data_IF_014883530715
#
_entry.id   IF_014883530715
#
_cell.length_a   1.000
_cell.length_b   1.000
_cell.length_c   1.000
_cell.angle_alpha   90.00
_cell.angle_beta   90.00
_cell.angle_gamma   90.00
#
_symmetry.space_group_name_H-M   'P 1'
#
loop_
_entity.id
_entity.type
_entity.pdbx_description
1 polymer ?
#
# COMPACT_ATOMS: atom_id res chain seq x y z
N UNK A 1 16.83 3.97 -4.86
CA UNK A 1 15.26 3.76 -5.70
C UNK A 1 15.23 5.07 -6.25
N UNK A 2 15.71 5.83 -5.76
CA UNK A 2 15.78 7.51 -6.97
C UNK A 2 14.47 8.21 -6.33
N UNK A 3 13.60 7.99 -5.02
CA UNK A 3 12.79 8.33 -4.71
C UNK A 3 13.21 9.97 -4.13
N UNK A 4 12.49 11.39 -4.09
CA UNK A 4 12.64 12.15 -3.02
C UNK A 4 12.24 12.00 -1.94
N UNK A 5 12.62 11.88 -0.90
CA UNK A 5 12.51 12.12 0.48
C UNK A 5 11.69 13.55 0.91
N UNK A 6 10.30 13.39 1.52
CA UNK A 6 9.53 14.77 2.17
C UNK A 6 9.62 14.86 3.94
N UNK A 7 10.02 15.55 4.40
CA UNK A 7 9.73 15.78 5.23
C UNK A 7 8.24 16.19 6.10
N UNK A 8 7.44 15.38 7.38
CA UNK A 8 6.49 16.21 7.71
C UNK A 8 6.52 16.51 9.40
N UNK A 9 5.89 17.34 10.02
CA UNK A 9 6.01 17.61 11.11
C UNK A 9 5.76 16.66 12.05
N UNK A 10 5.25 15.72 12.26
CA UNK A 10 4.62 14.29 12.75
C UNK A 10 5.39 13.19 12.43
N UNK A 11 6.49 13.39 11.80
CA UNK A 11 7.13 11.81 11.41
C UNK A 11 8.04 10.77 12.21
N UNK A 12 7.99 11.69 13.54
CA UNK A 12 8.24 10.85 14.76
C UNK A 12 7.04 10.25 15.45
N UNK A 13 5.90 10.46 14.82
CA UNK A 13 5.04 9.80 16.08
C UNK A 13 4.71 8.10 15.64
N UNK A 14 4.27 7.56 16.47
CA UNK A 14 3.68 6.26 16.13
C UNK A 14 3.00 6.25 15.31
N UNK A 15 2.31 5.17 14.30
CA UNK A 15 1.47 4.76 12.82
C UNK A 15 -0.26 4.69 14.01
N UNK A 16 0.12 4.46 15.47
CA UNK A 16 -0.86 3.62 16.20
C UNK A 16 -1.60 2.29 15.83
N UNK A 17 -0.33 0.87 15.45
CA UNK A 17 -0.51 0.25 15.49
C UNK A 17 -0.58 -0.61 16.82
N UNK A 18 0.16 -0.17 17.98
CA UNK A 18 0.32 -1.07 19.09
C UNK A 18 -0.43 -2.13 19.56
N UNK A 19 0.32 -3.13 19.46
CA UNK A 19 -0.62 -4.49 19.47
C UNK A 19 -1.81 -4.12 20.71
N UNK A 20 -1.72 -3.91 21.84
CA UNK A 20 -2.84 -4.03 22.45
C UNK A 20 -4.19 -2.68 22.20
N UNK A 21 -3.45 -1.48 21.68
CA UNK A 21 -4.34 -0.31 21.17
C UNK A 21 -5.21 -0.95 19.55
N UNK A 22 -4.64 -1.29 18.84
CA UNK A 22 -5.09 -1.91 17.81
C UNK A 22 -6.38 -3.24 17.91
N UNK A 23 -6.65 -3.84 18.82
CA UNK A 23 -7.08 -4.87 19.35
C UNK A 23 -8.41 -3.80 20.13
N UNK A 24 -8.02 -3.27 21.37
CA UNK A 24 -9.06 -2.55 22.54
C UNK A 24 -9.36 -1.20 22.35
N UNK A 25 -8.93 -0.78 21.01
CA UNK A 25 -9.09 0.86 21.09
C UNK A 25 -8.76 1.27 19.72
N UNK A 26 -9.65 0.13 18.51
CA UNK A 26 -9.76 0.45 17.38
C UNK A 26 -9.66 1.88 16.51
N UNK A 27 -10.77 2.43 17.20
CA UNK A 27 -11.00 3.78 16.76
C UNK A 27 -9.91 4.61 16.86
N UNK A 28 -9.00 5.03 18.10
CA UNK A 28 -8.58 5.59 18.39
C UNK A 28 -7.02 5.35 17.28
N UNK A 29 -6.83 3.84 17.21
CA UNK A 29 -5.85 3.77 16.38
C UNK A 29 -6.28 4.19 14.91
N UNK A 30 -7.35 4.22 14.27
CA UNK A 30 -7.59 4.50 13.11
C UNK A 30 -7.25 5.60 12.78
N UNK A 31 -8.10 6.85 13.89
CA UNK A 31 -7.82 7.97 14.23
C UNK A 31 -6.40 8.70 13.82
N UNK A 32 -5.49 8.02 15.09
CA UNK A 32 -4.56 8.97 15.11
C UNK A 32 -3.62 8.48 13.34
N UNK A 33 -3.68 7.03 13.02
CA UNK A 33 -2.71 7.13 11.61
C UNK A 33 -3.35 8.05 10.73
N UNK A 34 -4.78 8.28 10.44
CA UNK A 34 -5.40 9.07 9.64
C UNK A 34 -5.43 10.53 10.07
N UNK A 35 -5.46 11.10 10.94
CA UNK A 35 -5.73 12.38 11.65
C UNK A 35 -3.99 12.67 11.67
N UNK A 36 -3.39 12.21 13.10
CA UNK A 36 -1.84 12.93 12.92
C UNK A 36 -1.03 12.21 11.91
N UNK A 37 -0.79 11.44 11.07
CA UNK A 37 -0.11 11.09 9.82
C UNK A 37 -0.73 11.12 8.61
N UNK A 38 -1.32 10.51 7.94
CA UNK A 38 -2.02 10.62 6.68
C UNK A 38 -2.22 12.11 6.55
N UNK A 39 -3.42 12.77 6.82
CA UNK A 39 -3.39 14.06 6.59
C UNK A 39 -2.60 14.88 6.82
N UNK A 40 -1.40 14.78 7.84
CA UNK A 40 0.01 15.58 7.81
C UNK A 40 0.84 15.29 6.68
N UNK A 41 0.67 14.18 6.62
CA UNK A 41 1.27 13.83 4.95
C UNK A 41 1.26 14.71 3.48
N UNK A 42 -0.15 14.41 3.74
CA UNK A 42 -0.80 14.92 2.78
C UNK A 42 -1.05 16.94 2.40
N UNK A 43 -0.66 17.40 3.28
CA UNK A 43 -0.71 18.83 3.94
C UNK A 43 0.53 19.18 3.76
N UNK A 44 1.41 19.03 4.27
CA UNK A 44 2.73 19.17 4.12
C UNK A 44 3.62 19.02 3.18
N UNK A 45 3.41 17.51 2.20
CA UNK A 45 4.69 17.25 1.55
C UNK A 45 3.23 16.35 0.53
N UNK A 46 2.36 16.30 0.50
CA UNK A 46 1.23 15.58 -0.39
C UNK A 46 2.66 14.27 -1.39
N UNK A 47 2.76 13.06 -0.62
CA UNK A 47 3.58 12.48 -1.24
C UNK A 47 2.95 11.59 -2.04
N UNK A 48 3.77 10.53 -2.74
CA UNK A 48 2.73 9.96 -3.72
C UNK A 48 2.76 8.83 -3.23
N UNK A 49 3.77 8.18 -2.41
CA UNK A 49 3.99 6.70 -1.88
C UNK A 49 4.15 7.03 -0.08
N UNK A 50 4.09 6.33 1.23
CA UNK A 50 4.62 6.15 1.81
C UNK A 50 5.24 4.78 2.09
N UNK A 51 6.49 4.75 2.50
CA UNK A 51 7.03 3.50 2.73
C UNK A 51 7.41 3.37 4.13
N UNK A 52 6.88 2.03 4.58
CA UNK A 52 7.39 1.52 5.96
C UNK A 52 8.03 0.50 5.82
N UNK A 53 8.50 0.14 7.16
CA UNK A 53 9.25 -0.74 7.25
C UNK A 53 8.33 -2.01 8.33
N UNK A 54 7.67 -1.75 8.76
CA UNK A 54 6.96 -2.58 9.62
C UNK A 54 5.81 -2.89 9.26
N UNK A 55 5.06 -4.42 9.13
CA UNK A 55 3.95 -4.95 9.04
C UNK A 55 2.74 -4.10 9.14
N UNK A 56 2.88 -4.05 10.93
CA UNK A 56 1.74 -3.35 11.29
C UNK A 56 1.76 -1.78 10.94
N UNK A 57 2.91 -1.09 10.62
CA UNK A 57 2.47 0.66 10.16
C UNK A 57 1.92 -0.02 8.40
N UNK A 58 2.73 -0.67 7.77
CA UNK A 58 1.73 -0.93 6.13
C UNK A 58 0.36 -1.10 6.71
N UNK A 59 -0.10 -2.17 7.45
CA UNK A 59 -1.74 -2.13 7.78
C UNK A 59 -2.60 -1.65 8.33
N UNK A 60 -1.64 -0.58 9.45
CA UNK A 60 -2.70 0.50 10.00
C UNK A 60 -2.83 1.71 9.00
N UNK A 61 -1.51 2.46 8.39
CA UNK A 61 -1.73 3.02 7.25
C UNK A 61 -2.81 3.20 6.32
N UNK A 62 -2.86 2.20 5.67
CA UNK A 62 -3.16 1.79 4.30
C UNK A 62 -4.14 1.51 4.86
N UNK A 63 -5.00 0.32 5.80
CA UNK A 63 -6.69 -0.02 5.94
C UNK A 63 -6.98 1.50 6.86
N UNK A 64 -6.65 1.88 7.64
CA UNK A 64 -7.33 2.87 8.32
C UNK A 64 -7.99 3.96 7.43
N UNK A 65 -7.49 4.51 6.33
CA UNK A 65 -7.83 5.49 5.59
C UNK A 65 -9.29 5.19 4.86
N UNK A 66 -9.64 3.93 4.74
CA UNK A 66 -11.18 3.39 4.30
C UNK A 66 -12.24 4.28 5.03
N UNK A 67 -11.95 4.14 6.17
CA UNK A 67 -12.75 5.09 7.31
C UNK A 67 -13.16 6.78 7.16
N UNK A 68 -11.56 7.13 6.95
CA UNK A 68 -11.26 8.50 7.13
C UNK A 68 -11.77 8.83 5.80
N UNK A 69 -11.96 7.98 4.46
CA UNK A 69 -12.60 8.34 3.37
C UNK A 69 -14.37 8.15 3.29
N UNK A 70 -14.49 7.57 3.83
CA UNK A 70 -16.00 7.31 4.09
C UNK A 70 -16.00 8.95 4.70
N UNK A 71 -16.03 9.13 5.94
CA UNK A 71 -16.28 10.96 6.37
C UNK A 71 -15.17 12.03 5.67
N UNK A 72 -15.12 11.74 4.52
CA UNK A 72 -14.37 13.09 3.41
C UNK A 72 -13.77 13.64 3.83
N UNK A 73 -12.62 12.80 4.45
CA UNK A 73 -11.03 13.58 5.17
C UNK A 73 -10.02 13.60 3.88
N UNK A 74 -9.23 14.21 4.02
CA UNK A 74 -7.92 14.43 3.37
C UNK A 74 -7.31 13.18 3.36
N UNK A 75 -7.78 12.13 2.83
CA UNK A 75 -6.36 10.76 2.77
C UNK A 75 -6.59 10.07 1.26
N UNK A 76 -6.20 9.14 1.09
CA UNK A 76 -5.90 8.74 0.03
C UNK A 76 -4.60 8.71 -0.44
N UNK A 77 -3.19 8.11 0.19
CA UNK A 77 -2.07 7.81 -0.15
C UNK A 77 -1.70 6.53 0.12
N UNK A 78 -1.65 6.29 -1.22
CA UNK A 78 -0.98 4.55 -1.11
C UNK A 78 0.06 4.52 0.37
N UNK A 79 0.44 3.69 0.53
CA UNK A 79 1.09 3.22 1.84
C UNK A 79 1.82 1.35 1.43
N UNK A 80 3.32 1.37 1.35
CA UNK A 80 3.54 -0.14 1.17
C UNK A 80 5.10 -0.34 2.08
N UNK A 81 5.36 -1.84 1.90
CA UNK A 81 6.62 -2.11 2.89
C UNK A 81 7.76 -1.35 1.88
N UNK A 82 9.24 -1.29 2.64
CA UNK A 82 9.96 -0.96 1.74
C UNK A 82 10.81 -1.63 0.57
N UNK A 83 10.37 -3.19 1.34
CA UNK A 83 10.25 -4.39 0.13
C UNK A 83 9.22 -4.66 -1.08
N UNK A 84 8.72 -3.73 -1.17
CA UNK A 84 7.36 -3.95 -2.03
C UNK A 84 7.99 -2.65 -2.96
N UNK A 85 8.39 -1.40 -2.28
CA UNK A 85 8.75 -0.48 -3.03
C UNK A 85 10.40 -0.84 -3.49
N UNK A 86 10.59 -1.27 -3.12
CA UNK A 86 12.48 -2.27 -3.63
C UNK A 86 11.96 -3.13 -4.96
N UNK A 87 11.05 -3.94 -4.93
CA UNK A 87 10.84 -4.89 -5.54
C UNK A 87 9.89 -4.32 -6.90
N UNK A 88 9.29 -3.36 -6.60
CA UNK A 88 8.86 -2.63 -8.25
C UNK A 88 9.88 -1.67 -8.48
N UNK A 89 10.61 -1.29 -7.68
CA UNK A 89 11.80 -0.65 -8.29
C UNK A 89 12.75 -1.36 -9.38
N UNK A 90 12.93 -2.60 -8.92
CA UNK A 90 13.75 -3.73 -9.99
C UNK A 90 12.90 -4.25 -10.79
N UNK A 91 11.53 -4.04 -11.24
CA UNK A 91 10.74 -4.47 -12.23
C UNK A 91 10.12 -5.48 -11.94
N UNK A 92 9.48 -5.74 -10.47
CA UNK A 92 8.93 -6.99 -10.40
C UNK A 92 7.35 -6.97 -11.02
N UNK A 93 6.73 -8.07 -10.76
CA UNK A 93 5.40 -7.92 -11.46
C UNK A 93 4.62 -7.21 -10.34
N UNK A 94 3.89 -5.99 -10.15
CA UNK A 94 2.66 -5.18 -9.20
C UNK A 94 2.06 -6.40 -8.59
N UNK A 95 1.69 -7.33 -9.38
CA UNK A 95 0.25 -8.34 -8.78
C UNK A 95 0.62 -9.83 -8.17
N UNK A 96 1.66 -10.25 -8.97
CA UNK A 96 2.60 -11.01 -8.87
C UNK A 96 3.02 -11.75 -7.59
N UNK A 97 3.97 -10.81 -7.60
CA UNK A 97 5.07 -10.33 -6.36
C UNK A 97 4.48 -9.17 -5.56
N UNK A 98 4.49 -8.42 -5.78
CA UNK A 98 3.99 -7.21 -4.58
C UNK A 98 2.57 -7.14 -4.07
N UNK A 99 1.62 -8.08 -4.95
CA UNK A 99 0.43 -8.42 -4.76
C UNK A 99 -0.32 -7.15 -3.99
N UNK A 100 0.02 -5.52 -5.09
CA UNK A 100 -0.40 -4.03 -4.50
C UNK A 100 -2.06 -4.10 -4.84
N UNK A 101 -2.82 -4.88 -5.20
CA UNK A 101 -4.58 -5.47 -5.14
C UNK A 101 -5.01 -5.67 -3.67
N UNK A 102 -4.11 -6.25 -3.00
CA UNK A 102 -4.68 -6.03 -1.54
C UNK A 102 -4.40 -5.32 -0.75
N UNK A 103 -4.15 -4.07 -1.55
CA UNK A 103 -3.84 -2.73 -0.71
C UNK A 103 -5.44 -1.99 -0.67
N UNK A 104 -5.38 -1.38 0.55
CA UNK A 104 -7.07 -0.91 1.10
C UNK A 104 -7.15 0.70 0.31
N UNK A 105 -5.62 1.50 -0.52
CA UNK A 105 -5.75 2.71 -1.27
C UNK A 105 -5.22 2.34 -2.42
N UNK A 106 -5.93 3.01 -3.61
CA UNK A 106 -5.54 2.96 -4.97
C UNK A 106 -3.71 3.20 -5.35
N UNK A 107 -3.30 2.08 -5.65
CA UNK A 107 -1.81 2.21 -5.99
C UNK A 107 -1.69 2.43 -7.53
N UNK A 108 -2.44 2.85 -8.30
CA UNK A 108 -2.23 2.96 -9.93
C UNK A 108 -1.54 4.15 -10.28
N UNK A 109 -1.93 5.16 -9.55
CA UNK A 109 -1.04 6.21 -10.21
C UNK A 109 -0.18 6.02 -9.40
N UNK A 110 0.49 5.57 -8.48
CA UNK A 110 1.99 5.90 -8.31
C UNK A 110 2.94 4.92 -9.25
N UNK A 111 2.06 3.51 -9.61
CA UNK A 111 2.14 2.65 -10.74
C UNK A 111 3.15 3.88 -11.99
N UNK A 112 1.82 4.14 -12.49
CA UNK A 112 1.63 4.79 -13.29
C UNK A 112 2.87 5.89 -13.98
N UNK A 113 3.47 6.57 -12.72
CA UNK A 113 4.30 7.58 -12.44
C UNK A 113 5.85 6.53 -12.36
N UNK A 114 5.30 5.44 -12.13
CA UNK A 114 6.98 4.97 -11.92
C UNK A 114 6.74 4.43 -13.13
N UNK A 115 6.36 4.27 -14.44
CA UNK A 115 6.36 3.74 -15.63
C UNK A 115 5.84 2.36 -16.15
N UNK A 116 4.77 1.86 -14.97
CA UNK A 116 4.57 0.77 -15.02
C UNK A 116 2.91 0.66 -16.08
N UNK A 117 3.00 -0.90 -16.50
CA UNK A 117 1.72 -0.65 -17.14
C UNK A 117 0.91 -1.35 -16.25
N UNK A 118 -0.10 -1.07 -15.44
CA UNK A 118 -0.38 -1.85 -14.36
C UNK A 118 -1.88 -2.53 -14.75
N UNK A 119 -2.42 -2.02 -16.19
CA UNK A 119 -3.47 -2.33 -17.18
C UNK A 119 -2.99 -3.71 -17.76
N UNK A 120 -1.92 -3.40 -18.13
CA UNK A 120 -1.33 -5.01 -18.80
C UNK A 120 -1.07 -5.91 -17.57
N UNK A 121 -0.56 -5.51 -16.77
CA UNK A 121 -0.03 -6.61 -15.36
C UNK A 121 -1.25 -6.94 -14.82
N UNK A 122 -2.73 -6.31 -15.10
CA UNK A 122 -3.69 -6.56 -14.53
C UNK A 122 -4.58 -8.15 -14.91
N UNK A 123 -4.50 -7.83 -16.74
CA UNK A 123 -4.88 -8.91 -17.58
C UNK A 123 -4.06 -9.81 -17.04
N UNK A 124 -2.92 -10.24 -17.40
CA UNK A 124 -1.73 -10.95 -16.86
C UNK A 124 -2.25 -11.61 -15.55
N UNK A 125 -2.57 -11.14 -14.53
CA UNK A 125 -2.78 -11.27 -13.49
C UNK A 125 -4.08 -12.24 -13.50
N UNK A 126 -5.10 -11.56 -14.00
CA UNK A 126 -6.60 -12.47 -14.55
C UNK A 126 -6.44 -13.27 -14.91
N UNK A 127 -5.31 -14.05 -15.95
CA UNK A 127 -5.45 -15.19 -17.01
C UNK A 127 -4.87 -16.00 -16.14
N UNK A 128 -3.97 -15.93 -15.16
CA UNK A 128 -3.78 -16.70 -14.17
C UNK A 128 -4.52 -16.91 -13.01
N UNK A 129 -5.63 -16.12 -12.52
CA UNK A 129 -6.44 -17.01 -11.92
C UNK A 129 -7.31 -17.09 -12.61
N UNK A 130 -7.77 -17.39 -14.00
CA UNK A 130 -8.81 -18.07 -14.47
C UNK A 130 -8.39 -19.72 -14.83
N UNK A 131 -6.62 -19.94 -14.86
CA UNK A 131 -5.66 -20.79 -15.07
C UNK A 131 -6.05 -21.67 -13.64
N UNK A 132 -6.14 -21.20 -12.14
CA UNK A 132 -6.22 -21.68 -10.51
C UNK A 132 -7.75 -22.23 -11.01
N UNK A 133 -8.46 -21.11 -11.54
CA UNK A 133 -10.04 -21.57 -11.55
C UNK A 133 -10.33 -22.91 -12.13
N UNK A 134 -9.70 -23.05 -13.38
CA UNK A 134 -9.82 -24.20 -13.84
C UNK A 134 -9.34 -25.65 -13.87
N UNK A 135 -8.44 -25.36 -12.51
CA UNK A 135 -7.80 -26.53 -11.77
C UNK A 135 -6.50 -26.99 -13.21
N UNK A 136 -6.21 -26.02 -13.69
CA UNK A 136 -5.18 -26.11 -14.82
C UNK A 136 -3.91 -26.28 -13.61
N UNK A 137 -4.00 -25.22 -12.92
CA UNK A 137 -2.79 -24.95 -11.80
C UNK A 137 -3.62 -24.94 -10.38
N UNK A 138 -2.59 -25.39 -9.24
CA UNK A 138 -3.10 -25.06 -8.30
C UNK A 138 -3.06 -24.07 -7.58
N UNK A 139 -1.53 -23.01 -7.85
CA UNK A 139 -1.34 -22.26 -6.87
C UNK A 139 -0.83 -21.11 -8.02
N UNK A 140 -0.10 -20.08 -7.63
CA UNK A 140 0.68 -18.60 -8.25
C UNK A 140 2.45 -19.98 -7.61
N UNK A 141 2.97 -19.65 -8.45
CA UNK A 141 4.38 -19.66 -8.22
C UNK A 141 5.18 -18.78 -8.56
N UNK A 142 6.81 -18.54 -8.22
CA UNK A 142 7.64 -17.72 -8.99
C UNK A 142 7.85 -17.68 -10.48
N UNK A 143 7.60 -18.88 -10.85
CA UNK A 143 7.84 -19.21 -12.49
C UNK A 143 7.13 -18.56 -13.07
N UNK A 144 5.80 -18.23 -12.53
CA UNK A 144 4.63 -17.18 -13.52
C UNK A 144 5.12 -15.82 -13.56
N UNK A 145 5.77 -15.55 -12.58
CA UNK A 145 6.47 -13.93 -12.49
C UNK A 145 7.38 -13.49 -13.19
N UNK A 146 7.60 -14.76 -14.24
CA UNK A 146 9.35 -14.47 -15.30
C UNK A 146 8.57 -14.38 -16.78
#
# INVERSE_FOLDING_TARGET
LGANLQDYSTWHDCCGFGFRHILVSRDFSRSFATLRKIERMKEEANPDVVITHDTGCVTTLDKSQFAAKAHNRNVGIPVMSDSQFAALAMGAHPYFICQLHWHGVDNRPLMEKMGIDHEKAWAEFEEQVERIKSGEIEYLSWEDAE
#
